data_IF_615499178465
#
_entry.id   IF_615499178465
#
_cell.length_a   1.000
_cell.length_b   1.000
_cell.length_c   1.000
_cell.angle_alpha   90.00
_cell.angle_beta   90.00
_cell.angle_gamma   90.00
#
_symmetry.space_group_name_H-M   'P 1'
#
loop_
_entity.id
_entity.type
_entity.pdbx_description
1 polymer ?
#
# COMPACT_ATOMS: atom_id res chain seq x y z
N UNK A 1 -6.84 17.15 -12.17
CA UNK A 1 -5.85 17.20 -11.48
C UNK A 1 -5.50 18.76 -10.66
N UNK A 2 -5.24 19.29 -11.29
CA UNK A 2 -4.93 20.65 -11.08
C UNK A 2 -5.60 21.64 -10.25
N UNK A 3 -7.10 21.73 -10.55
CA UNK A 3 -7.91 21.83 -9.82
C UNK A 3 -7.96 21.48 -8.38
N UNK A 4 -7.76 20.23 -8.01
CA UNK A 4 -7.33 19.85 -6.69
C UNK A 4 -6.52 20.15 -5.88
N UNK A 5 -5.39 20.52 -6.67
CA UNK A 5 -3.92 21.26 -5.76
C UNK A 5 -4.26 22.51 -5.94
N UNK A 6 -5.13 23.17 -6.76
CA UNK A 6 -5.64 25.04 -6.56
C UNK A 6 -6.51 24.66 -5.40
N UNK A 7 -7.78 23.95 -5.19
CA UNK A 7 -8.61 24.13 -4.12
C UNK A 7 -7.62 23.25 -3.02
N UNK A 8 -6.47 22.50 -2.67
CA UNK A 8 -6.06 22.23 -1.82
C UNK A 8 -4.81 23.39 -1.47
N UNK A 9 -4.09 24.50 -2.27
CA UNK A 9 -3.97 25.64 -1.75
C UNK A 9 -4.60 26.95 -1.47
N UNK A 10 -5.94 26.99 -1.70
CA UNK A 10 -6.68 27.97 -1.32
C UNK A 10 -7.64 27.59 -0.12
N UNK A 11 -7.49 26.23 0.12
CA UNK A 11 -8.09 26.41 1.66
C UNK A 11 -7.00 26.63 2.56
N UNK A 12 -5.72 26.52 2.13
CA UNK A 12 -4.52 27.11 2.81
C UNK A 12 -4.70 28.28 3.02
N UNK A 13 -4.47 29.04 2.15
CA UNK A 13 -4.37 30.46 2.05
C UNK A 13 -5.58 31.08 3.15
N UNK A 14 -6.92 30.69 2.74
CA UNK A 14 -7.83 31.05 3.76
C UNK A 14 -8.13 30.56 5.13
N UNK A 15 -6.92 29.60 5.24
CA UNK A 15 -7.01 29.05 7.13
C UNK A 15 -6.18 31.01 7.23
N UNK A 16 -4.72 31.16 6.90
CA UNK A 16 -4.61 32.53 7.01
C UNK A 16 -5.38 33.77 7.40
N UNK A 17 -6.37 33.88 6.43
CA UNK A 17 -7.35 34.73 6.40
C UNK A 17 -8.14 35.02 8.10
N UNK A 18 -7.88 33.91 8.72
CA UNK A 18 -8.95 34.47 9.87
C UNK A 18 -10.30 34.22 10.02
N UNK A 19 -10.84 34.80 9.64
CA UNK A 19 -12.98 34.91 9.69
C UNK A 19 -13.06 35.21 8.55
N UNK A 20 -12.41 36.43 7.76
CA UNK A 20 -12.84 36.75 6.23
C UNK A 20 -12.51 35.60 5.64
N UNK A 21 -11.75 34.27 5.72
CA UNK A 21 -11.68 33.21 5.26
C UNK A 21 -12.47 31.90 5.11
N UNK A 22 -13.67 32.42 6.40
CA UNK A 22 -14.21 31.20 6.15
C UNK A 22 -15.27 30.41 5.15
N UNK A 23 -15.80 31.20 4.35
CA UNK A 23 -16.80 31.34 3.28
C UNK A 23 -16.00 29.95 2.04
N UNK A 24 -14.44 30.81 2.10
CA UNK A 24 -13.70 29.93 0.94
C UNK A 24 -13.12 29.04 1.66
N UNK A 25 -13.04 28.72 3.16
CA UNK A 25 -12.19 27.48 3.45
C UNK A 25 -13.49 26.16 3.24
N UNK A 26 -14.51 26.54 3.43
CA UNK A 26 -16.09 26.04 3.16
C UNK A 26 -16.18 25.41 2.18
N UNK A 27 -16.16 26.19 1.34
CA UNK A 27 -16.22 26.00 -0.44
C UNK A 27 -14.89 24.86 -0.70
N UNK A 28 -14.18 24.96 -0.69
CA UNK A 28 -13.16 24.25 -0.72
C UNK A 28 -12.85 22.87 0.06
N UNK A 29 -13.12 22.73 1.41
CA UNK A 29 -13.24 21.63 1.76
C UNK A 29 -14.43 21.10 1.05
N UNK A 30 -15.24 21.00 1.25
CA UNK A 30 -16.60 21.15 0.28
C UNK A 30 -16.42 20.12 -0.98
N UNK A 31 -15.73 21.27 -1.51
CA UNK A 31 -14.92 20.48 -2.81
C UNK A 31 -13.96 19.03 -2.96
N UNK A 32 -13.30 19.36 -2.27
CA UNK A 32 -12.43 18.05 -1.73
C UNK A 32 -13.02 16.77 -0.84
N UNK A 33 -14.37 17.26 -0.25
CA UNK A 33 -14.92 16.22 0.21
C UNK A 33 -15.61 15.63 -0.85
N UNK A 34 -16.00 16.27 -2.02
CA UNK A 34 -16.75 15.34 -3.26
C UNK A 34 -15.50 14.85 -3.77
N UNK A 35 -14.15 15.62 -4.07
CA UNK A 35 -13.40 15.00 -4.98
C UNK A 35 -12.94 13.53 -4.20
N UNK A 36 -13.00 13.13 -2.63
CA UNK A 36 -12.53 11.55 -2.66
C UNK A 36 -13.74 10.58 -3.09
N UNK A 37 -14.64 11.06 -3.59
CA UNK A 37 -15.09 10.00 -4.74
C UNK A 37 -15.23 9.74 -6.02
N UNK A 38 -14.74 10.78 -6.82
CA UNK A 38 -13.89 11.15 -7.88
C UNK A 38 -13.94 9.72 -8.68
N UNK A 39 -14.34 9.70 -9.56
CA UNK A 39 -14.03 8.32 -11.10
C UNK A 39 -12.59 8.09 -10.65
N UNK A 40 -11.74 8.75 -10.86
CA UNK A 40 -10.43 8.98 -11.48
C UNK A 40 -9.68 9.12 -9.87
N UNK A 41 -8.64 8.10 -9.72
CA UNK A 41 -7.99 7.08 -8.93
C UNK A 41 -7.16 8.47 -7.91
N UNK A 42 -6.34 9.44 -8.96
CA UNK A 42 -5.38 10.47 -8.82
C UNK A 42 -5.97 11.54 -7.62
N UNK A 43 -7.48 12.19 -8.94
CA UNK A 43 -8.13 12.83 -8.23
C UNK A 43 -8.85 13.01 -6.36
N UNK A 44 -9.22 11.21 -6.28
CA UNK A 44 -9.06 11.04 -5.05
C UNK A 44 -8.39 10.93 -3.89
N UNK A 45 -6.96 10.50 -4.43
CA UNK A 45 -5.69 10.30 -3.57
C UNK A 45 -5.16 11.71 -3.42
N UNK A 46 -5.41 12.82 -3.93
CA UNK A 46 -4.70 14.13 -4.09
C UNK A 46 -5.88 14.84 -3.09
N UNK A 47 -7.38 14.50 -3.00
CA UNK A 47 -7.96 15.60 -2.37
C UNK A 47 -7.94 14.67 -1.15
N UNK A 48 -8.07 13.30 -1.07
CA UNK A 48 -7.79 12.56 0.18
C UNK A 48 -6.34 13.12 1.14
N UNK A 49 -5.53 13.28 0.22
CA UNK A 49 -4.42 14.19 0.88
C UNK A 49 -4.04 15.49 1.57
N UNK A 50 -4.82 15.98 0.91
CA UNK A 50 -5.27 17.79 0.76
C UNK A 50 -6.28 17.39 2.26
N UNK A 51 -7.32 16.99 2.39
CA UNK A 51 -8.04 16.98 3.49
C UNK A 51 -7.41 16.25 4.84
N UNK A 52 -6.36 15.25 4.22
CA UNK A 52 -5.30 15.13 5.78
C UNK A 52 -5.08 16.09 5.87
N UNK A 53 -4.12 16.77 5.46
CA UNK A 53 -3.26 18.04 5.57
C UNK A 53 -4.12 18.76 6.46
N UNK A 54 -5.51 19.17 6.01
CA UNK A 54 -6.36 20.35 6.56
C UNK A 54 -6.50 20.14 8.47
N UNK A 55 -6.80 18.65 8.30
CA UNK A 55 -7.10 18.18 9.85
C UNK A 55 -8.49 18.32 10.37
N UNK A 56 -9.33 18.73 9.78
CA UNK A 56 -10.50 19.14 10.15
C UNK A 56 -11.54 18.11 10.48
N UNK A 57 -12.12 17.94 11.56
CA UNK A 57 -13.01 16.71 12.12
C UNK A 57 -13.90 15.66 10.59
N UNK A 58 -14.54 16.67 9.65
CA UNK A 58 -15.08 16.47 8.35
C UNK A 58 -14.17 16.08 7.42
N UNK A 59 -13.37 16.39 7.85
CA UNK A 59 -11.71 16.30 6.55
C UNK A 59 -10.87 14.86 6.98
N UNK A 60 -11.31 14.81 8.27
CA UNK A 60 -10.85 13.60 8.60
C UNK A 60 -11.67 12.08 8.57
N UNK A 61 -12.85 12.73 9.26
CA UNK A 61 -14.11 11.38 8.31
C UNK A 61 -13.85 11.19 6.92
N UNK A 62 -13.81 11.96 5.80
CA UNK A 62 -13.75 12.05 4.60
C UNK A 62 -12.46 11.33 4.15
N UNK A 63 -11.43 11.25 4.63
CA UNK A 63 -10.35 10.70 4.97
C UNK A 63 -10.15 9.59 5.09
N UNK A 64 -10.90 8.79 6.23
CA UNK A 64 -10.99 7.78 6.36
C UNK A 64 -12.37 6.56 5.49
N UNK A 65 -13.12 7.50 5.70
CA UNK A 65 -13.92 6.52 4.59
C UNK A 65 -13.19 6.20 3.08
N UNK A 66 -12.62 7.43 2.51
CA UNK A 66 -11.59 7.14 1.50
C UNK A 66 -10.99 6.06 1.43
N UNK A 67 -9.92 6.20 2.66
CA UNK A 67 -8.93 5.17 3.00
C UNK A 67 -9.67 3.50 3.65
N UNK A 68 -10.78 3.64 3.97
CA UNK A 68 -11.36 2.18 4.31
C UNK A 68 -12.18 1.68 2.88
N UNK A 69 -12.68 2.64 1.88
CA UNK A 69 -12.83 1.87 0.91
C UNK A 69 -11.77 1.18 -0.24
N UNK A 70 -10.45 2.65 0.47
CA UNK A 70 -9.24 2.42 -1.31
C UNK A 70 -8.96 0.75 -0.73
N UNK A 71 -8.94 0.87 1.33
CA UNK A 71 -8.80 -0.43 1.38
C UNK A 71 -9.43 -1.55 1.21
N UNK A 72 -10.25 -1.14 1.02
CA UNK A 72 -11.69 -2.45 0.08
C UNK A 72 -11.47 -2.36 -1.02
N UNK A 73 -11.26 -1.51 -1.67
CA UNK A 73 -10.63 -1.46 -3.74
C UNK A 73 -9.88 -2.12 -4.05
N UNK A 74 -8.44 -2.62 -2.66
CA UNK A 74 -7.20 -2.89 -2.65
C UNK A 74 -7.39 -4.60 -2.33
N UNK A 75 -8.79 -4.35 -1.17
CA UNK A 75 -8.99 -5.96 -1.00
C UNK A 75 -9.91 -6.46 -2.29
N UNK A 76 -10.68 -5.47 -2.66
CA UNK A 76 -11.08 -5.77 -3.88
C UNK A 76 -10.56 -5.94 -5.53
N UNK A 77 -9.37 -6.24 -5.28
CA UNK A 77 -8.59 -7.00 -6.68
C UNK A 77 -8.70 -8.38 -6.22
N UNK A 78 -9.43 -9.30 -5.82
CA UNK A 78 -9.41 -10.53 -5.47
C UNK A 78 -10.10 -11.38 -6.23
N UNK A 79 -9.31 -11.71 -7.61
CA UNK A 79 -9.56 -13.14 -7.81
C UNK A 79 -11.05 -12.96 -8.99
N UNK A 80 -11.03 -11.99 -9.75
CA UNK A 80 -12.25 -11.99 -11.04
C UNK A 80 -12.02 -13.58 -11.85
N UNK A 81 -13.08 -13.50 -12.34
CA UNK A 81 -13.42 -15.13 -12.62
C UNK A 81 -12.35 -15.61 -13.37
N UNK A 82 -12.04 -17.24 -12.94
CA UNK A 82 -11.14 -18.38 -13.45
C UNK A 82 -9.77 -17.32 -13.60
N UNK A 83 -8.79 -17.95 -12.01
CA UNK A 83 -7.42 -18.48 -12.74
C UNK A 83 -7.02 -18.53 -14.80
N UNK A 84 -6.99 -17.74 -15.06
CA UNK A 84 -6.87 -17.79 -16.34
C UNK A 84 -5.64 -18.45 -16.49
N UNK A 85 -4.85 -19.64 -17.29
CA UNK A 85 -3.82 -20.13 -17.52
C UNK A 85 -3.40 -19.31 -18.98
N UNK A 86 -2.20 -19.09 -18.73
CA UNK A 86 -2.38 -18.17 -20.02
C UNK A 86 -0.68 -18.80 -20.89
N UNK A 87 -0.18 -19.02 -21.66
CA UNK A 87 0.84 -19.00 -22.25
C UNK A 87 2.19 -18.90 -21.67
N UNK A 88 2.91 -18.97 -21.53
CA UNK A 88 4.31 -18.14 -21.34
C UNK A 88 4.83 -16.58 -22.14
N UNK A 89 4.59 -17.03 -23.52
CA UNK A 89 4.36 -15.88 -24.23
C UNK A 89 3.37 -14.63 -23.60
N UNK A 90 2.33 -14.85 -23.75
CA UNK A 90 1.09 -14.23 -22.79
C UNK A 90 1.73 -13.29 -21.26
N UNK A 91 2.30 -14.09 -20.76
CA UNK A 91 2.85 -14.29 -19.55
C UNK A 91 3.98 -12.97 -19.40
N UNK A 92 4.79 -13.01 -20.03
CA UNK A 92 6.39 -12.31 -20.09
C UNK A 92 6.54 -11.48 -21.38
N UNK A 93 4.98 -11.20 -22.25
CA UNK A 93 5.16 -10.54 -23.47
C UNK A 93 5.01 -9.39 -22.87
N UNK A 94 5.13 -8.29 -23.66
CA UNK A 94 4.81 -6.59 -23.75
C UNK A 94 3.10 -6.09 -23.45
N UNK A 95 2.72 -5.75 -23.02
CA UNK A 95 1.46 -5.68 -22.88
C UNK A 95 0.99 -4.64 -24.08
N UNK A 96 -0.37 -4.88 -24.91
CA UNK A 96 -0.35 -3.69 -25.89
C UNK A 96 -0.87 -2.34 -25.23
N UNK A 97 -1.03 -1.14 -25.61
CA UNK A 97 -1.70 -0.13 -25.89
C UNK A 97 -3.26 -0.14 -25.53
N UNK A 98 -3.88 0.48 -24.92
CA UNK A 98 -5.38 0.56 -24.52
C UNK A 98 -5.73 1.76 -24.94
N UNK A 99 -7.55 1.67 -24.98
CA UNK A 99 -8.06 2.79 -24.76
C UNK A 99 -7.65 4.52 -24.22
N UNK A 100 -7.03 3.70 -22.93
CA UNK A 100 -6.49 5.19 -21.99
C UNK A 100 -5.37 5.22 -22.03
N UNK A 101 -4.39 4.40 -22.82
CA UNK A 101 -2.47 4.26 -22.60
C UNK A 101 -2.82 4.09 -24.24
N UNK A 102 -2.29 5.23 -24.82
CA UNK A 102 -1.37 5.30 -26.34
C UNK A 102 -0.47 4.27 -26.88
N UNK A 103 0.59 4.26 -25.28
CA UNK A 103 1.61 2.92 -25.33
C UNK A 103 1.61 1.89 -24.21
N UNK A 104 2.32 0.80 -24.89
CA UNK A 104 2.40 -0.11 -24.42
C UNK A 104 3.36 -0.26 -23.00
N UNK A 105 3.26 -1.47 -22.37
CA UNK A 105 4.24 -2.22 -21.46
C UNK A 105 5.46 -3.52 -21.47
N UNK A 106 6.35 -2.64 -21.64
CA UNK A 106 7.88 -3.77 -21.63
C UNK A 106 7.67 -4.48 -20.46
N UNK A 107 8.20 -5.71 -20.67
CA UNK A 107 8.75 -6.79 -19.66
C UNK A 107 10.23 -5.98 -19.13
N UNK A 108 10.14 -5.41 -17.93
CA UNK A 108 11.72 -5.06 -17.17
C UNK A 108 12.04 -5.96 -16.22
N UNK A 109 11.32 -6.59 -15.61
CA UNK A 109 11.75 -7.66 -14.58
C UNK A 109 11.15 -9.00 -14.49
N UNK A 110 11.79 -10.08 -14.48
CA UNK A 110 11.21 -11.62 -14.07
C UNK A 110 11.90 -11.77 -12.79
N UNK A 111 11.50 -12.55 -12.04
CA UNK A 111 11.86 -12.39 -10.31
C UNK A 111 11.28 -13.58 -10.11
N UNK A 112 11.87 -15.08 -9.83
CA UNK A 112 11.25 -16.11 -9.49
C UNK A 112 11.43 -16.10 -7.84
N UNK A 113 10.12 -16.78 -7.22
CA UNK A 113 10.33 -16.15 -6.02
C UNK A 113 10.06 -17.90 -5.07
N UNK A 114 10.64 -18.29 -4.13
CA UNK A 114 10.38 -19.69 -3.81
C UNK A 114 9.28 -19.83 -2.86
N UNK A 115 8.81 -20.62 -3.02
CA UNK A 115 7.60 -20.85 -2.08
C UNK A 115 7.02 -22.01 -2.08
N UNK A 116 7.27 -23.01 -1.22
CA UNK A 116 6.94 -24.66 -0.79
C UNK A 116 5.44 -24.88 -1.24
N UNK A 117 5.56 -25.68 -2.65
CA UNK A 117 4.32 -26.29 -3.01
C UNK A 117 4.36 -25.30 -4.65
N UNK A 118 4.69 -24.42 -4.35
CA UNK A 118 4.25 -23.63 -5.96
C UNK A 118 5.92 -22.78 -6.31
N UNK A 119 5.98 -22.72 -7.52
CA UNK A 119 6.73 -22.22 -8.57
C UNK A 119 6.28 -20.81 -8.88
N UNK A 120 6.46 -20.09 -8.63
CA UNK A 120 6.29 -18.17 -8.50
C UNK A 120 6.93 -17.50 -9.11
N UNK A 121 6.09 -17.14 -9.68
CA UNK A 121 7.17 -15.87 -10.20
C UNK A 121 6.70 -14.07 -10.94
N UNK A 122 7.55 -13.09 -10.35
CA UNK A 122 6.98 -11.83 -10.19
C UNK A 122 7.39 -11.53 -11.48
N UNK A 123 6.58 -10.40 -12.60
CA UNK A 123 6.74 -9.66 -13.57
C UNK A 123 6.82 -8.24 -13.44
N UNK A 124 7.34 -7.31 -13.39
CA UNK A 124 7.54 -6.24 -13.80
C UNK A 124 7.33 -5.73 -14.81
N UNK A 125 6.23 -4.78 -15.98
CA UNK A 125 5.94 -4.23 -16.48
C UNK A 125 6.27 -2.30 -16.74
N UNK A 126 6.76 -2.62 -17.37
CA UNK A 126 6.89 -0.78 -17.40
C UNK A 126 6.64 -0.19 -18.67
N UNK A 127 6.14 1.29 -18.84
CA UNK A 127 5.84 2.41 -20.25
C UNK A 127 7.59 2.76 -20.15
N UNK A 128 7.45 3.67 -21.71
CA UNK A 128 8.84 4.76 -21.73
C UNK A 128 8.09 6.03 -21.11
N UNK A 129 6.98 6.24 -21.61
CA UNK A 129 6.12 7.37 -20.93
C UNK A 129 5.00 7.32 -19.71
N UNK A 130 4.07 7.84 -19.68
CA UNK A 130 3.55 7.74 -18.39
C UNK A 130 2.19 6.83 -17.29
N UNK A 131 2.62 5.73 -18.59
CA UNK A 131 1.57 4.55 -18.43
C UNK A 131 2.12 4.30 -17.10
N UNK A 132 1.32 3.83 -16.02
CA UNK A 132 1.97 3.18 -14.61
C UNK A 132 2.11 2.12 -14.83
N UNK A 133 3.64 1.31 -14.13
CA UNK A 133 3.94 0.15 -14.00
C UNK A 133 3.22 -0.63 -13.45
N UNK A 134 3.12 -1.77 -14.15
CA UNK A 134 2.42 -2.79 -14.39
C UNK A 134 3.19 -4.53 -13.27
N UNK A 135 2.70 -4.92 -12.11
CA UNK A 135 3.31 -5.99 -11.29
C UNK A 135 2.16 -7.21 -11.46
N UNK A 136 3.03 -8.52 -11.93
CA UNK A 136 1.70 -9.22 -11.78
C UNK A 136 2.49 -10.57 -10.80
N UNK A 137 2.08 -11.53 -10.38
CA UNK A 137 2.53 -12.37 -9.60
C UNK A 137 1.90 -14.13 -10.50
N UNK A 138 2.28 -14.74 -10.50
CA UNK A 138 2.31 -15.93 -11.49
C UNK A 138 2.63 -17.19 -10.60
N UNK A 139 1.27 -18.46 -10.99
CA UNK A 139 2.25 -19.68 -10.41
C UNK A 139 2.37 -20.04 -11.57
N UNK A 140 3.41 -21.03 -11.92
CA UNK A 140 3.41 -21.87 -12.88
C UNK A 140 3.45 -23.14 -13.18
N UNK A 141 2.32 -23.43 -13.33
CA UNK A 141 1.85 -24.62 -13.58
C UNK A 141 2.54 -26.16 -14.10
N UNK A 142 2.21 -27.54 -13.58
CA UNK A 142 2.84 -28.17 -13.99
C UNK A 142 3.25 -29.00 -16.10
N UNK A 143 2.03 -28.24 -16.01
CA UNK A 143 2.73 -28.43 -18.01
C UNK A 143 2.95 -26.98 -18.38
N UNK A 144 3.59 -26.20 -17.62
CA UNK A 144 4.15 -24.53 -17.75
C UNK A 144 3.48 -23.19 -17.95
N UNK A 145 2.28 -23.92 -18.46
CA UNK A 145 1.03 -22.85 -18.14
C UNK A 145 1.37 -22.03 -17.01
N UNK A 146 0.78 -20.67 -17.27
CA UNK A 146 1.02 -19.51 -16.10
C UNK A 146 -0.59 -19.07 -15.32
N UNK A 147 -0.82 -19.32 -14.11
CA UNK A 147 -1.81 -18.80 -13.53
C UNK A 147 -1.84 -17.61 -12.92
N UNK A 148 -2.25 -16.36 -13.41
CA UNK A 148 -2.16 -15.24 -13.04
C UNK A 148 -2.62 -15.39 -11.16
N UNK A 149 -2.10 -15.04 -10.03
CA UNK A 149 -2.50 -14.96 -8.62
C UNK A 149 -2.38 -13.35 -8.25
N UNK A 150 -1.53 -12.57 -8.44
CA UNK A 150 -1.97 -11.18 -8.08
C UNK A 150 -1.49 -10.51 -10.04
N UNK A 151 -2.91 -9.30 -9.80
CA UNK A 151 -1.98 -8.22 -10.44
C UNK A 151 -2.16 -6.82 -10.08
N UNK A 152 -1.28 -6.02 -10.53
CA UNK A 152 -1.28 -4.76 -9.17
C UNK A 152 -0.53 -3.43 -10.47
N UNK A 153 -1.33 -2.86 -10.67
CA UNK A 153 -1.20 -1.20 -11.64
C UNK A 153 -0.44 -0.38 -9.96
N UNK A 154 0.42 0.27 -10.58
CA UNK A 154 0.56 1.06 -9.72
C UNK A 154 0.07 2.51 -9.95
N UNK A 155 0.08 3.53 -8.80
CA UNK A 155 -0.74 4.60 -8.86
C UNK A 155 0.41 5.90 -10.10
N UNK A 156 0.02 6.31 -10.25
CA UNK A 156 0.42 7.43 -11.37
C UNK A 156 1.65 8.24 -10.60
N UNK A 157 2.81 7.65 -10.86
CA UNK A 157 4.41 8.29 -10.12
C UNK A 157 4.35 7.55 -8.99
N UNK A 158 3.86 6.54 -8.74
CA UNK A 158 4.96 5.29 -7.99
C UNK A 158 4.97 4.49 -9.12
N UNK A 159 6.39 3.97 -8.31
CA UNK A 159 6.98 2.95 -9.09
C UNK A 159 7.54 1.52 -8.03
N UNK A 160 7.76 0.53 -8.52
CA UNK A 160 7.87 -0.74 -7.11
C UNK A 160 9.21 -0.40 -7.32
N UNK A 161 9.35 -0.29 -6.19
CA UNK A 161 10.40 -0.89 -5.41
C UNK A 161 11.55 -1.88 -5.22
N UNK A 162 12.87 -2.00 -5.11
CA UNK A 162 13.62 -3.28 -5.53
C UNK A 162 12.92 -4.36 -5.03
N UNK A 163 12.93 -5.46 -6.26
CA UNK A 163 12.53 -6.68 -5.50
C UNK A 163 11.23 -7.39 -4.85
N UNK A 164 10.66 -7.24 -5.38
CA UNK A 164 9.54 -8.15 -4.70
C UNK A 164 10.49 -9.91 -4.26
N UNK A 165 9.84 -10.38 -3.34
CA UNK A 165 11.19 -11.21 -2.42
C UNK A 165 9.85 -12.04 -1.63
N UNK A 166 10.62 -13.29 -1.86
CA UNK A 166 9.64 -14.49 -1.01
C UNK A 166 10.39 -14.90 0.26
N UNK A 167 9.74 -15.34 1.22
CA UNK A 167 10.40 -15.20 2.95
C UNK A 167 9.51 -16.00 3.64
N UNK A 168 10.59 -17.28 4.46
CA UNK A 168 9.44 -17.50 5.61
C UNK A 168 9.55 -17.57 6.51
N UNK A 169 8.56 -16.97 6.88
CA UNK A 169 7.98 -16.73 8.21
C UNK A 169 7.48 -17.15 9.15
N UNK A 170 8.19 -17.30 10.52
CA UNK A 170 7.34 -18.14 11.83
C UNK A 170 6.15 -17.72 12.13
N UNK A 171 5.34 -17.92 12.41
CA UNK A 171 4.01 -17.53 13.44
C UNK A 171 4.16 -17.55 14.89
N UNK A 172 3.43 -16.84 15.77
CA UNK A 172 3.63 -16.90 16.89
C UNK A 172 3.05 -18.34 17.67
N UNK A 173 2.48 -19.27 16.64
CA UNK A 173 2.35 -20.52 17.07
C UNK A 173 3.60 -21.79 16.55
N UNK A 174 4.70 -20.56 15.96
CA UNK A 174 6.17 -21.76 15.89
C UNK A 174 5.73 -22.41 14.39
N UNK A 175 4.91 -21.86 13.68
CA UNK A 175 4.67 -22.70 12.29
C UNK A 175 5.44 -21.55 11.14
N UNK A 176 6.39 -21.94 10.61
CA UNK A 176 6.43 -21.11 9.51
C UNK A 176 5.85 -21.23 8.14
N UNK A 177 5.07 -20.14 7.80
CA UNK A 177 4.74 -19.19 6.64
C UNK A 177 5.33 -18.75 5.55
N UNK A 178 5.01 -19.59 4.80
CA UNK A 178 5.76 -18.66 3.58
C UNK A 178 5.14 -17.19 3.31
N UNK A 179 5.53 -15.88 3.22
CA UNK A 179 5.20 -14.99 2.49
C UNK A 179 5.77 -14.11 1.28
N UNK A 180 4.65 -13.30 0.58
CA UNK A 180 5.21 -13.02 -0.15
C UNK A 180 4.91 -11.37 -0.11
N UNK A 181 6.50 -10.90 -0.52
CA UNK A 181 6.04 -9.48 -0.05
C UNK A 181 6.16 -8.51 -1.35
N UNK A 182 5.04 -7.67 -1.52
CA UNK A 182 5.25 -6.96 -3.57
C UNK A 182 5.19 -5.31 -2.17
N UNK A 183 5.88 -4.59 -3.35
CA UNK A 183 6.18 -3.26 -2.59
C UNK A 183 6.44 -2.17 -3.57
N UNK A 184 5.55 -1.02 -3.34
CA UNK A 184 5.30 -0.18 -4.31
C UNK A 184 5.78 1.53 -3.57
N UNK A 185 7.18 2.26 -4.13
CA UNK A 185 7.59 3.19 -3.72
C UNK A 185 6.34 4.34 -4.65
N UNK A 186 6.42 5.32 -3.85
CA UNK A 186 5.54 6.79 -4.03
C UNK A 186 6.74 7.37 -4.19
N UNK A 187 6.78 8.34 -5.27
CA UNK A 187 7.79 9.48 -5.59
C UNK A 187 7.72 10.41 -4.25
N UNK A 188 9.10 10.96 -4.70
CA UNK A 188 9.23 12.15 -3.43
C UNK A 188 9.13 11.85 -1.70
N UNK A 189 8.74 10.54 -1.19
CA UNK A 189 8.93 10.65 0.41
C UNK A 189 9.22 8.69 -0.15
N UNK A 190 10.47 8.91 0.75
CA UNK A 190 11.32 6.85 1.11
C UNK A 190 10.38 6.68 2.07
N UNK A 191 9.61 7.15 2.81
CA UNK A 191 8.85 6.81 3.69
C UNK A 191 7.06 5.84 3.14
N UNK A 192 7.02 6.32 2.19
CA UNK A 192 5.81 6.08 1.87
C UNK A 192 5.41 5.12 0.48
N UNK A 193 5.79 3.68 1.24
CA UNK A 193 5.57 2.74 0.58
C UNK A 193 4.10 2.30 0.65
N UNK A 194 3.47 1.80 -0.33
CA UNK A 194 2.14 0.63 -0.40
C UNK A 194 2.63 -0.48 -0.29
N UNK A 195 2.32 -1.62 0.89
CA UNK A 195 3.24 -3.02 0.79
C UNK A 195 2.08 -3.74 0.78
N UNK A 196 1.97 -5.01 -0.14
CA UNK A 196 0.52 -5.96 0.02
C UNK A 196 1.83 -7.37 0.33
N UNK A 197 1.29 -8.01 1.27
CA UNK A 197 2.06 -8.90 2.14
C UNK A 197 0.79 -10.35 1.62
N UNK A 198 1.20 -11.60 1.15
CA UNK A 198 0.48 -12.92 0.69
C UNK A 198 0.84 -14.00 1.77
N UNK A 199 0.63 -14.85 2.09
CA UNK A 199 1.15 -16.37 2.86
C UNK A 199 0.68 -17.28 1.35
N UNK A 200 1.69 -18.45 0.99
CA UNK A 200 1.23 -19.05 0.36
C UNK A 200 0.63 -20.16 1.21
N UNK A 201 -0.29 -20.68 0.05
CA UNK A 201 -0.45 -21.93 1.63
C UNK A 201 -0.24 -23.22 0.73
N UNK A 202 -0.02 -24.72 1.41
CA UNK A 202 -0.27 -25.66 0.90
C UNK A 202 -0.16 -26.17 -0.55
N UNK A 203 -1.41 -25.31 -1.23
CA UNK A 203 -1.84 -25.32 -2.24
C UNK A 203 -1.55 -24.48 -3.78
N UNK A 204 0.04 -23.36 -2.95
CA UNK A 204 -0.11 -22.69 -4.14
C UNK A 204 -0.90 -21.08 -3.89
N UNK A 205 -1.81 -20.96 -3.19
CA UNK A 205 -2.68 -19.42 -3.39
C UNK A 205 -2.21 -18.43 -2.53
N UNK A 206 -2.25 -18.18 -2.88
CA UNK A 206 -2.13 -16.49 -1.85
C UNK A 206 -3.04 -16.30 -1.09
N UNK A 207 -2.88 -15.97 -0.04
CA UNK A 207 -3.80 -15.28 1.29
C UNK A 207 -3.28 -13.77 1.49
N UNK A 208 -4.55 -12.86 1.49
CA UNK A 208 -4.06 -11.55 2.12
C UNK A 208 -3.53 -11.84 3.21
N UNK A 209 -2.37 -10.97 3.85
CA UNK A 209 -1.81 -10.99 5.38
C UNK A 209 -1.82 -9.21 5.36
N UNK A 210 -3.35 -9.10 6.39
CA UNK A 210 -3.29 -7.31 6.22
C UNK A 210 -2.30 -6.94 7.54
N UNK A 211 -1.24 -5.53 6.92
CA UNK A 211 -0.19 -5.41 7.94
C UNK A 211 -1.40 -4.01 8.99
N UNK A 212 -1.63 -4.55 10.28
CA UNK A 212 -1.95 -3.46 10.67
C UNK A 212 -1.25 -1.97 11.12
N UNK A 213 -1.82 -0.86 10.77
CA UNK A 213 -1.15 0.72 10.96
C UNK A 213 -0.13 1.13 12.30
N UNK A 214 1.07 0.93 12.09
CA UNK A 214 2.05 1.09 13.46
C UNK A 214 1.65 2.09 13.87
N UNK A 215 1.29 3.66 12.75
CA UNK A 215 1.28 5.01 13.06
C UNK A 215 -0.62 5.21 13.45
N UNK A 216 -1.37 4.66 13.35
CA UNK A 216 -2.42 4.63 13.73
C UNK A 216 -2.51 3.73 15.45
N UNK A 217 -1.81 2.97 15.61
CA UNK A 217 -2.03 2.42 16.96
C UNK A 217 -0.99 3.08 17.61
N UNK A 218 -0.33 3.35 17.39
CA UNK A 218 0.73 4.65 18.50
C UNK A 218 0.26 5.60 18.73
N UNK A 219 -0.76 6.08 17.67
CA UNK A 219 -0.97 7.75 17.85
C UNK A 219 -2.00 8.48 19.42
N UNK A 220 -2.57 7.13 20.26
CA UNK A 220 -2.61 7.75 20.93
C UNK A 220 -1.90 8.42 22.21
N UNK A 221 -0.61 7.51 21.81
CA UNK A 221 0.72 7.93 22.62
C UNK A 221 1.34 9.51 22.23
N UNK A 222 1.32 9.91 21.16
CA UNK A 222 2.12 11.43 20.94
C UNK A 222 1.67 11.79 22.10
N UNK A 223 2.47 12.86 21.79
CA UNK A 223 2.48 13.81 23.30
C UNK A 223 1.80 15.67 22.24
N UNK A 224 1.03 16.07 22.95
CA UNK A 224 0.56 17.31 22.34
C UNK A 224 0.06 17.71 21.04
N UNK A 225 0.41 18.27 20.20
CA UNK A 225 -0.34 18.26 18.88
C UNK A 225 1.18 17.45 17.82
N UNK A 226 2.21 16.49 18.53
CA UNK A 226 3.01 16.00 17.51
C UNK A 226 2.20 15.13 17.02
N UNK A 227 2.91 14.42 15.48
CA UNK A 227 2.13 14.09 14.28
C UNK A 227 3.17 13.41 13.51
N UNK A 228 2.96 12.53 12.44
CA UNK A 228 2.93 11.49 12.07
C UNK A 228 2.93 12.31 10.16
N UNK A 229 4.14 12.45 9.38
CA UNK A 229 3.66 13.24 7.81
C UNK A 229 3.51 11.72 6.93
N UNK A 230 4.16 11.09 7.00
CA UNK A 230 5.38 10.15 6.16
C UNK A 230 4.87 8.65 6.16
N UNK A 231 3.90 8.40 7.42
CA UNK A 231 3.87 7.33 7.69
C UNK A 231 4.83 6.25 8.06
N UNK A 232 4.78 5.12 8.09
CA UNK A 232 5.49 4.12 8.65
C UNK A 232 6.75 3.52 7.39
N UNK A 233 7.91 3.90 7.46
CA UNK A 233 8.63 2.40 7.14
C UNK A 233 8.56 1.11 7.53
N UNK A 234 8.42 0.02 6.50
CA UNK A 234 8.23 -1.35 6.70
C UNK A 234 9.41 -2.01 6.48
N UNK A 235 10.19 -3.31 7.34
CA UNK A 235 11.02 -3.80 7.17
C UNK A 235 10.73 -5.15 7.22
N UNK A 236 10.04 -5.98 6.38
CA UNK A 236 9.48 -7.36 6.58
C UNK A 236 10.74 -8.28 6.21
N UNK A 237 11.75 -8.36 6.17
CA UNK A 237 13.06 -9.45 6.30
C UNK A 237 12.45 -10.76 7.43
N UNK A 238 12.46 -11.66 6.76
CA UNK A 238 12.35 -12.90 7.50
C UNK A 238 12.65 -12.79 9.42
N UNK A 239 14.05 -12.24 9.39
CA UNK A 239 14.94 -12.14 10.93
C UNK A 239 14.53 -10.93 11.49
N UNK A 240 13.74 -10.15 10.85
CA UNK A 240 13.13 -8.66 11.12
C UNK A 240 12.33 -8.32 10.81
N UNK A 241 10.90 -8.78 10.89
CA UNK A 241 9.68 -7.85 11.14
C UNK A 241 9.75 -6.52 11.65
N UNK A 242 9.98 -5.12 11.60
CA UNK A 242 9.81 -3.91 12.12
C UNK A 242 9.39 -3.04 11.35
N UNK A 243 9.11 -1.96 12.63
CA UNK A 243 8.69 -0.80 11.35
C UNK A 243 9.43 0.73 12.30
N UNK A 244 9.53 1.37 11.77
CA UNK A 244 10.23 2.68 11.99
C UNK A 244 9.12 3.91 11.51
N UNK A 245 9.09 5.13 12.27
CA UNK A 245 8.25 6.15 11.90
C UNK A 245 8.64 7.35 12.44
N UNK A 246 9.01 8.63 12.11
CA UNK A 246 9.47 9.68 12.76
C UNK A 246 8.50 10.55 12.95
N UNK A 247 8.50 11.39 14.18
CA UNK A 247 7.50 12.07 14.77
C UNK A 247 7.84 13.80 14.83
N UNK A 248 6.57 14.63 14.31
CA UNK A 248 7.03 15.96 13.69
C UNK A 248 6.40 17.08 14.48
N UNK A 249 7.50 17.65 15.45
CA UNK A 249 6.07 18.93 16.42
C UNK A 249 5.79 19.63 15.44
N UNK A 250 4.75 21.07 16.21
CA UNK A 250 4.86 22.10 15.22
C UNK A 250 6.01 23.04 15.16
N UNK A 251 6.05 23.66 13.80
CA UNK A 251 7.24 24.57 13.38
C UNK A 251 8.04 23.32 12.82
N UNK A 252 7.74 21.75 12.80
CA UNK A 252 9.07 21.01 12.20
C UNK A 252 9.06 21.46 10.30
N UNK A 253 10.43 21.41 10.09
CA UNK A 253 10.43 21.43 8.60
C UNK A 253 10.19 19.58 8.43
N UNK A 254 10.13 19.11 6.52
CA UNK A 254 9.16 18.03 6.49
C UNK A 254 10.13 17.55 6.48
N UNK A 255 11.98 17.29 6.43
CA UNK A 255 13.16 17.37 6.46
C UNK A 255 13.28 16.64 7.95
N UNK A 256 12.84 17.45 8.73
CA UNK A 256 13.59 17.27 9.55
C UNK A 256 12.82 17.52 11.59
N UNK A 257 12.00 16.32 11.23
CA UNK A 257 11.42 15.98 12.54
C UNK A 257 12.01 16.36 13.56
N UNK A 258 11.72 16.72 15.00
CA UNK A 258 12.30 17.09 16.02
C UNK A 258 11.42 16.44 17.50
N UNK A 259 10.28 15.79 17.02
CA UNK A 259 9.85 14.92 18.00
C UNK A 259 9.92 13.78 18.10
N UNK A 260 11.87 13.39 17.54
CA UNK A 260 12.24 11.48 17.77
C UNK A 260 11.50 11.18 16.42
N UNK A 261 12.34 9.14 16.96
CA UNK A 261 11.58 8.38 16.11
C UNK A 261 10.91 7.51 16.73
N UNK A 262 10.21 6.38 16.53
CA UNK A 262 9.54 5.35 16.74
C UNK A 262 9.91 4.33 16.32
N UNK A 263 10.04 3.13 16.53
CA UNK A 263 10.82 2.05 16.31
C UNK A 263 10.08 1.03 16.86
N UNK A 264 9.49 -0.36 15.95
CA UNK A 264 9.50 -1.23 16.69
C UNK A 264 8.82 -2.59 15.74
N UNK A 265 8.64 -3.63 16.57
CA UNK A 265 8.54 -4.85 15.96
C UNK A 265 6.95 -5.43 15.59
N UNK A 266 6.70 -5.92 14.18
CA UNK A 266 5.70 -6.96 14.11
C UNK A 266 5.44 -8.25 14.23
N UNK A 267 4.02 -8.84 14.32
CA UNK A 267 4.53 -10.50 14.90
C UNK A 267 3.33 -10.65 14.03
N UNK A 268 3.88 -11.69 13.15
CA UNK A 268 2.77 -12.45 12.41
C UNK A 268 1.56 -12.87 13.55
N UNK A 269 0.28 -13.33 13.40
CA UNK A 269 -0.40 -13.83 14.34
C UNK A 269 -1.72 -14.54 13.32
N UNK A 270 -2.38 -15.20 13.74
CA UNK A 270 -2.97 -16.30 13.64
C UNK A 270 -2.68 -17.73 12.88
N UNK A 271 -3.48 -17.93 11.66
CA UNK A 271 -3.12 -18.99 10.78
C UNK A 271 -3.55 -19.37 9.70
N UNK A 272 -3.08 -20.17 8.88
CA UNK A 272 -4.08 -20.88 7.52
C UNK A 272 -4.83 -22.52 8.02
N UNK A 273 -5.74 -22.28 7.97
CA UNK A 273 -6.67 -23.59 8.12
C UNK A 273 -7.05 -24.11 7.01
N UNK A 274 -6.97 -25.12 7.01
CA UNK A 274 -7.33 -25.90 5.90
C UNK A 274 -9.32 -26.44 5.95
N UNK A 275 -9.93 -25.57 4.75
CA UNK A 275 -11.10 -25.77 4.67
C UNK A 275 -11.19 -27.35 4.57
N UNK A 276 -12.76 -27.49 4.84
CA UNK A 276 -13.53 -28.87 5.06
C UNK A 276 -12.96 -29.95 3.86
N UNK A 277 -12.25 -31.03 3.69
CA UNK A 277 -11.45 -31.80 2.62
C UNK A 277 -10.33 -31.09 2.17
N UNK A 278 -9.40 -30.83 2.66
CA UNK A 278 -8.39 -29.88 2.27
C UNK A 278 -8.32 -29.53 0.96
N UNK A 279 -9.48 -28.71 0.04
CA UNK A 279 -9.24 -28.41 -0.97
C UNK A 279 -9.06 -27.01 -1.45
N UNK A 280 -9.12 -26.30 -0.12
CA UNK A 280 -8.98 -24.71 0.16
C UNK A 280 -8.42 -24.25 1.48
N UNK A 281 -7.60 -23.48 1.62
CA UNK A 281 -7.19 -22.65 2.89
C UNK A 281 -7.81 -21.48 3.13
N UNK A 282 -8.37 -21.39 4.63
CA UNK A 282 -8.74 -20.43 5.05
C UNK A 282 -7.57 -19.70 5.87
N UNK A 283 -7.58 -18.03 5.96
CA UNK A 283 -6.22 -17.60 6.54
C UNK A 283 -6.96 -16.38 7.59
N UNK A 284 -6.74 -16.69 8.88
CA UNK A 284 -6.67 -15.54 9.67
C UNK A 284 -5.49 -14.43 10.18
N UNK A 285 -4.56 -14.89 9.09
CA UNK A 285 -2.80 -14.49 9.21
C UNK A 285 -3.10 -12.89 9.51
N UNK A 286 -2.34 -12.14 10.22
CA UNK A 286 -2.40 -10.89 10.38
C UNK A 286 -0.89 -10.16 10.82
N UNK A 287 -0.18 -8.94 10.13
CA UNK A 287 0.91 -8.74 10.72
C UNK A 287 0.79 -7.67 11.96
N UNK A 288 0.73 -7.96 13.28
CA UNK A 288 0.59 -6.55 14.38
C UNK A 288 1.35 -6.02 15.23
N UNK A 289 1.72 -4.56 15.32
CA UNK A 289 2.62 -4.05 16.34
C UNK A 289 2.51 -4.30 17.53
N UNK A 290 3.67 -5.10 18.55
CA UNK A 290 3.65 -6.01 19.83
C UNK A 290 4.34 -5.05 20.61
N UNK A 291 5.75 -3.87 19.69
CA UNK A 291 6.55 -3.35 20.90
C UNK A 291 6.66 -1.90 20.15
N UNK A 292 6.98 -0.79 21.13
CA UNK A 292 7.30 0.29 20.36
C UNK A 292 8.56 0.93 21.36
N UNK A 293 9.43 0.97 20.70
CA UNK A 293 10.67 1.95 21.68
C UNK A 293 10.63 3.58 20.63
N UNK A 294 10.21 4.62 21.78
CA UNK A 294 9.98 5.87 21.03
C UNK A 294 11.63 6.32 22.05
N UNK A 295 12.06 6.89 20.87
CA UNK A 295 13.68 7.43 20.75
C UNK A 295 13.38 8.75 20.44
N UNK A 296 13.85 9.76 21.79
CA UNK A 296 13.77 10.90 21.86
C UNK A 296 14.48 12.05 20.43
N UNK A 297 13.92 12.50 20.36
CA UNK A 297 14.95 13.24 19.49
C UNK A 297 15.93 14.68 20.21
N UNK A 298 17.12 14.81 19.38
CA UNK A 298 17.79 16.14 20.15
C UNK A 298 16.84 17.39 19.89
#
# INVERSE_FOLDING_TARGET
VAAVRALARLEREALRLGEDGEALRTLARGALVSAVDDPHPYVRATAARALARVGAPDAVAAYRRWSTREAARRRLDPLGPERVLVPRATALGPRPPTAEWMEGLTLTRSIPLAAPGATLLATIHRSAGRRPPELSLWRIEADGAFRRLVRWVADEGADFAPEPFAARWTTTSGVGVPLVVLDLAHAGTAAAHTRRVYAVDPLGELHPVPVEDPVGVYAPRLAGDAEVWKGALLDLRPEAASFEFWVWRPGDANCCPSGGRVHGRLELRGALHPVEGGRAYASTLRLTPVAFEHIAGR
#
